data_IF_391865562574
#
_entry.id   IF_391865562574
#
_cell.length_a   1.000
_cell.length_b   1.000
_cell.length_c   1.000
_cell.angle_alpha   90.00
_cell.angle_beta   90.00
_cell.angle_gamma   90.00
#
_symmetry.space_group_name_H-M   'P 1'
#
loop_
_entity.id
_entity.type
_entity.pdbx_description
1 polymer ?
#
# COMPACT_ATOMS: atom_id res chain seq x y z
N UNK A 1 -10.88 -3.60 8.49
CA UNK A 1 -9.27 -3.36 8.75
C UNK A 1 -8.32 -3.79 7.22
N UNK A 2 -8.09 -3.54 6.64
CA UNK A 2 -6.83 -3.50 5.66
C UNK A 2 -5.53 -3.57 5.68
N UNK A 3 -4.68 -4.42 5.10
CA UNK A 3 -2.84 -4.28 5.24
C UNK A 3 -2.82 -3.14 3.83
N UNK A 4 -1.63 -2.62 3.88
CA UNK A 4 -1.02 -1.87 2.46
C UNK A 4 -0.91 -2.50 1.67
N UNK A 5 -0.39 -3.73 1.45
CA UNK A 5 -0.52 -4.25 0.88
C UNK A 5 -1.86 -4.89 -0.17
N UNK A 6 -2.81 -5.07 0.25
CA UNK A 6 -4.63 -5.87 -0.15
C UNK A 6 -4.85 -3.80 -0.38
N UNK A 7 -4.41 -2.26 -0.11
CA UNK A 7 -5.07 -1.54 -0.78
C UNK A 7 -4.35 -1.16 -1.87
N UNK A 8 -2.77 -1.85 -2.33
CA UNK A 8 -2.29 -1.76 -3.67
C UNK A 8 -2.58 -2.78 -5.10
N UNK A 9 -3.46 -3.85 -4.12
CA UNK A 9 -4.23 -4.79 -5.31
C UNK A 9 -5.32 -4.27 -5.71
N UNK A 10 -5.95 -3.60 -4.56
CA UNK A 10 -7.08 -2.49 -4.81
C UNK A 10 -7.07 -1.32 -5.86
N UNK A 11 -6.09 -0.73 -5.70
CA UNK A 11 -5.23 0.06 -6.34
C UNK A 11 -5.10 0.08 -7.84
N UNK A 12 -4.10 -1.04 -8.40
CA UNK A 12 -4.04 -1.95 -9.02
C UNK A 12 -5.14 -2.09 -10.15
N UNK A 13 -6.39 -3.04 -9.53
CA UNK A 13 -7.49 -3.73 -9.73
C UNK A 13 -8.11 -2.24 -10.50
N UNK A 14 -8.20 -0.97 -9.62
CA UNK A 14 -9.12 -0.36 -10.33
C UNK A 14 -8.61 0.62 -11.35
N UNK A 15 -7.65 0.60 -11.76
CA UNK A 15 -6.56 0.59 -13.08
C UNK A 15 -6.81 -0.14 -13.76
N UNK A 16 -7.35 -1.46 -14.12
CA UNK A 16 -7.55 -2.37 -14.59
C UNK A 16 -6.53 -3.21 -15.02
N UNK A 17 -5.14 -3.05 -14.29
CA UNK A 17 -4.16 -3.86 -14.18
C UNK A 17 -4.32 -4.91 -13.53
N UNK A 18 -3.30 -5.98 -14.03
CA UNK A 18 -2.83 -7.37 -13.00
C UNK A 18 -2.33 -7.26 -12.00
N UNK A 19 -3.37 -7.47 -10.69
CA UNK A 19 -2.41 -7.34 -9.13
C UNK A 19 -1.32 -8.47 -8.93
N UNK A 20 -0.09 -7.78 -8.19
CA UNK A 20 1.02 -8.42 -8.19
C UNK A 20 0.23 -9.20 -6.61
N UNK A 21 1.00 -10.52 -6.30
CA UNK A 21 0.79 -11.21 -5.37
C UNK A 21 1.51 -10.34 -3.58
N UNK A 22 0.98 -10.59 -2.84
CA UNK A 22 0.95 -10.04 -1.57
C UNK A 22 2.42 -10.14 -1.23
N UNK A 23 3.08 -9.58 -0.76
CA UNK A 23 4.88 -9.64 -0.17
C UNK A 23 5.40 -9.88 -2.05
N UNK A 24 5.00 -9.42 -2.78
CA UNK A 24 6.19 -9.73 -4.39
C UNK A 24 6.84 -8.62 -4.22
N UNK A 25 7.94 -8.48 -4.79
CA UNK A 25 9.26 -7.70 -4.87
C UNK A 25 8.51 -6.37 -4.96
N UNK A 26 7.76 -6.17 -6.07
CA UNK A 26 7.36 -5.00 -6.80
C UNK A 26 6.48 -4.64 -5.46
N UNK A 27 5.59 -4.87 -4.42
CA UNK A 27 4.55 -3.80 -3.57
C UNK A 27 5.86 -3.80 -2.34
N UNK A 28 6.41 -4.95 -2.37
CA UNK A 28 7.35 -4.58 -0.99
C UNK A 28 8.92 -3.39 -1.04
N UNK A 29 8.57 -2.72 -2.56
CA UNK A 29 9.69 -1.81 -3.03
C UNK A 29 8.64 -0.41 -3.09
N UNK A 30 7.25 -0.94 -3.49
CA UNK A 30 6.65 0.45 -3.56
C UNK A 30 6.14 1.29 -1.96
N UNK A 31 5.71 -0.15 -1.16
CA UNK A 31 5.61 0.03 0.69
C UNK A 31 7.02 0.85 1.28
N UNK A 32 8.18 0.47 0.41
CA UNK A 32 9.30 1.35 1.04
C UNK A 32 9.43 2.50 0.60
N UNK A 33 9.55 2.51 -0.62
CA UNK A 33 8.64 4.14 -1.59
C UNK A 33 7.93 5.05 -0.37
N UNK A 34 7.05 4.80 -0.71
CA UNK A 34 6.22 5.69 0.02
C UNK A 34 5.80 5.77 1.80
N UNK A 35 6.77 4.91 2.27
CA UNK A 35 7.24 4.46 3.46
C UNK A 35 8.17 5.79 4.07
N UNK A 36 9.11 5.64 2.76
CA UNK A 36 10.40 7.15 3.00
C UNK A 36 9.57 8.47 2.30
N UNK A 37 8.70 8.69 0.73
CA UNK A 37 7.98 9.61 1.23
C UNK A 37 7.01 10.38 2.60
N UNK A 38 6.72 9.51 3.34
CA UNK A 38 5.95 9.96 4.15
C UNK A 38 7.06 9.93 5.77
N UNK A 39 7.99 10.40 5.65
CA UNK A 39 9.03 10.92 6.63
C UNK A 39 8.77 12.44 6.89
N UNK A 40 8.55 12.11 8.21
CA UNK A 40 7.97 13.83 9.00
C UNK A 40 6.63 13.62 9.35
N UNK A 41 5.82 12.65 9.01
CA UNK A 41 4.16 12.23 9.51
C UNK A 41 4.48 11.40 10.52
N UNK A 42 3.50 11.72 11.54
CA UNK A 42 2.95 11.10 12.32
C UNK A 42 2.48 9.67 12.09
N UNK A 43 2.52 8.31 12.74
CA UNK A 43 2.09 7.17 12.59
C UNK A 43 0.33 7.53 13.09
N UNK A 44 -0.56 6.93 12.43
CA UNK A 44 -1.76 7.39 12.50
C UNK A 44 -2.66 6.39 12.10
N UNK A 45 -1.63 4.94 12.83
CA UNK A 45 -2.49 3.15 12.46
C UNK A 45 -3.10 2.74 13.61
N UNK A 46 -4.06 2.21 13.99
CA UNK A 46 -4.82 1.77 12.81
C UNK A 46 -5.73 3.21 12.95
N UNK A 47 -6.18 3.15 11.94
CA UNK A 47 -6.93 4.45 10.95
C UNK A 47 -8.29 4.30 10.61
N UNK A 48 -9.49 4.84 11.02
CA UNK A 48 -10.73 4.49 10.36
C UNK A 48 -10.35 5.30 9.02
N UNK A 49 -11.00 5.00 8.32
CA UNK A 49 -10.70 5.56 6.45
C UNK A 49 -12.22 4.79 5.72
N UNK A 50 -12.80 5.71 4.66
CA UNK A 50 -13.81 5.30 3.92
C UNK A 50 -13.66 4.77 2.78
#
# INVERSE_FOLDING_TARGET
IGTIQKRFQECNSQVRAKPYEAQSQEYRQLEYFLSYMSNGMELNGPASRR
#
